data_IF_091295887100
#
_entry.id   IF_091295887100
#
_cell.length_a   1.000
_cell.length_b   1.000
_cell.length_c   1.000
_cell.angle_alpha   90.00
_cell.angle_beta   90.00
_cell.angle_gamma   90.00
#
_symmetry.space_group_name_H-M   'P 1'
#
loop_
_entity.id
_entity.type
_entity.pdbx_description
1 polymer ?
#
# COMPACT_ATOMS: atom_id res chain seq x y z
N UNK A 1 -7.35 37.01 25.04
CA UNK A 1 -8.82 36.94 23.68
C UNK A 1 -7.83 36.36 22.60
N UNK A 2 -8.68 34.92 22.28
CA UNK A 2 -8.35 34.76 20.88
C UNK A 2 -7.01 33.81 20.76
N UNK A 3 -6.70 32.11 20.58
CA UNK A 3 -6.66 31.33 20.17
C UNK A 3 -6.31 31.43 18.65
N UNK A 4 -5.10 31.18 17.95
CA UNK A 4 -5.63 29.98 16.69
C UNK A 4 -4.26 29.77 16.47
N UNK A 5 -4.22 27.88 17.01
CA UNK A 5 -3.30 26.66 16.37
C UNK A 5 -3.22 26.68 15.05
N UNK A 6 -2.27 27.08 14.03
CA UNK A 6 -1.81 26.51 12.88
C UNK A 6 -2.01 25.35 12.39
N UNK A 7 -3.19 24.64 12.28
CA UNK A 7 -3.09 22.97 11.88
C UNK A 7 -2.86 23.05 10.56
N UNK A 8 -1.52 23.26 10.15
CA UNK A 8 -1.23 23.27 8.51
C UNK A 8 -2.45 22.67 7.49
N UNK A 9 -2.93 23.10 6.85
CA UNK A 9 -3.83 22.41 5.66
C UNK A 9 -3.64 20.99 5.43
N UNK A 10 -4.55 20.39 5.94
CA UNK A 10 -5.09 18.67 5.81
C UNK A 10 -4.79 18.59 4.19
N UNK A 11 -3.80 18.62 3.52
CA UNK A 11 -3.34 17.98 2.16
C UNK A 11 -4.80 16.94 2.04
N UNK A 12 -6.22 17.05 1.31
CA UNK A 12 -7.31 16.53 0.79
C UNK A 12 -6.34 15.28 0.17
N UNK A 13 -6.55 14.22 0.98
CA UNK A 13 -6.18 12.68 0.28
C UNK A 13 -7.24 12.42 -0.54
N UNK A 14 -6.60 12.13 -1.89
CA UNK A 14 -8.10 11.99 -2.80
C UNK A 14 -9.25 11.08 -2.27
N UNK A 15 -10.22 11.32 -1.52
CA UNK A 15 -11.25 10.16 -1.29
C UNK A 15 -11.78 9.65 -2.59
N UNK A 16 -11.42 9.20 -3.16
CA UNK A 16 -11.27 8.69 -4.70
C UNK A 16 -11.24 6.90 -5.15
N UNK A 17 -11.96 6.21 -4.68
CA UNK A 17 -12.46 4.86 -5.93
C UNK A 17 -14.00 4.48 -5.29
N UNK A 18 -14.74 5.56 -5.68
CA UNK A 18 -15.89 4.67 -6.33
C UNK A 18 -15.82 4.50 -7.81
N UNK A 19 -15.44 3.06 -8.14
CA UNK A 19 -15.74 2.30 -9.05
C UNK A 19 -14.67 3.38 -10.43
N UNK A 20 -13.67 3.53 -10.18
CA UNK A 20 -12.54 4.04 -11.39
C UNK A 20 -12.01 2.81 -12.44
N UNK A 21 -12.78 2.17 -13.71
CA UNK A 21 -12.29 1.79 -14.65
C UNK A 21 -10.93 0.81 -14.51
N UNK A 22 -11.16 -0.42 -14.93
CA UNK A 22 -10.19 -1.69 -15.53
C UNK A 22 -9.35 -0.75 -16.30
N UNK A 23 -7.94 -0.53 -15.53
CA UNK A 23 -6.84 -0.25 -16.24
C UNK A 23 -6.19 0.90 -15.94
N UNK A 24 -6.65 1.68 -14.83
CA UNK A 24 -5.77 2.75 -14.56
C UNK A 24 -4.92 2.58 -13.65
N UNK A 25 -3.60 3.03 -13.68
CA UNK A 25 -2.14 2.81 -13.32
C UNK A 25 -2.10 3.88 -12.04
N UNK A 26 -2.40 2.90 -10.70
CA UNK A 26 -2.49 3.94 -9.22
C UNK A 26 -1.15 4.90 -9.20
N UNK A 27 -1.25 5.87 -9.19
CA UNK A 27 -0.72 7.12 -9.05
C UNK A 27 -0.09 7.29 -7.48
N UNK A 28 1.51 6.11 -7.61
CA UNK A 28 2.22 5.99 -6.33
C UNK A 28 3.12 7.25 -6.05
N UNK A 29 3.05 7.96 -5.43
CA UNK A 29 4.03 9.08 -5.59
C UNK A 29 5.52 8.33 -4.85
N UNK A 30 5.99 8.68 -4.98
CA UNK A 30 7.47 8.68 -4.67
C UNK A 30 8.31 8.44 -2.96
N UNK A 31 7.45 9.65 -2.42
CA UNK A 31 7.83 10.12 -0.74
C UNK A 31 6.02 9.60 0.10
N UNK A 32 5.97 8.06 -0.62
CA UNK A 32 4.53 7.91 0.05
C UNK A 32 4.85 6.82 1.09
N UNK A 33 5.06 6.57 2.63
CA UNK A 33 5.87 6.26 3.25
C UNK A 33 4.09 4.65 3.60
N UNK A 34 3.77 4.66 3.02
CA UNK A 34 2.35 3.24 2.94
C UNK A 34 1.74 3.05 1.69
N UNK A 35 1.36 1.85 1.40
CA UNK A 35 0.83 1.72 0.44
C UNK A 35 -0.43 0.86 0.75
N UNK A 36 -1.71 0.81 0.04
CA UNK A 36 -2.76 -0.38 0.25
C UNK A 36 -2.70 -0.88 -0.78
N UNK A 37 -3.46 -2.55 -0.14
CA UNK A 37 -3.54 -3.28 -0.64
C UNK A 37 -3.59 -3.45 -2.47
N UNK A 38 -4.01 -2.83 -2.74
CA UNK A 38 -4.61 -2.57 -4.48
C UNK A 38 -3.10 -1.90 -5.12
N UNK A 39 -2.41 -0.99 -4.54
CA UNK A 39 -1.04 -0.78 -5.04
C UNK A 39 -0.33 -1.55 -4.79
N UNK A 40 -0.07 -2.24 -3.97
CA UNK A 40 0.70 -3.69 -3.67
C UNK A 40 0.33 -4.44 -4.62
N UNK A 41 -0.92 -5.06 -4.68
CA UNK A 41 -1.26 -5.86 -6.02
C UNK A 41 -0.70 -5.65 -7.22
N UNK A 42 -0.69 -4.49 -7.90
CA UNK A 42 -0.14 -3.88 -8.76
C UNK A 42 1.53 -4.06 -8.87
N UNK A 43 1.79 -3.34 -8.03
CA UNK A 43 3.26 -3.07 -7.62
C UNK A 43 4.02 -4.96 -8.09
N UNK A 44 3.90 -6.08 -7.05
CA UNK A 44 3.61 -7.48 -7.46
C UNK A 44 2.96 -7.67 -8.61
N UNK A 45 2.36 -7.33 -9.67
CA UNK A 45 1.37 -8.13 -10.64
C UNK A 45 0.80 -9.18 -10.44
N UNK A 46 0.12 -8.84 -9.10
CA UNK A 46 -0.46 -10.01 -8.54
C UNK A 46 -2.70 -9.09 -8.68
N UNK A 47 -3.35 -10.47 -8.77
CA UNK A 47 -4.65 -10.33 -8.44
C UNK A 47 -4.91 -9.58 -6.91
N UNK A 48 -5.71 -8.05 -7.04
CA UNK A 48 -6.06 -7.90 -5.72
C UNK A 48 -6.87 -9.09 -4.39
N UNK A 49 -7.29 -10.34 -4.97
CA UNK A 49 -7.37 -11.65 -4.27
C UNK A 49 -6.49 -12.13 -3.49
N UNK A 50 -5.24 -12.58 -4.72
CA UNK A 50 -4.01 -12.92 -4.10
C UNK A 50 -3.43 -12.57 -3.01
N UNK A 51 -3.28 -11.10 -3.21
CA UNK A 51 -2.80 -10.27 -2.81
C UNK A 51 -3.49 -9.83 -1.06
N UNK A 52 -4.60 -9.77 -1.26
CA UNK A 52 -5.78 -10.15 0.43
C UNK A 52 -5.15 -11.04 0.74
N UNK A 53 -5.21 -12.17 0.38
CA UNK A 53 -5.16 -13.51 0.59
C UNK A 53 -3.66 -13.35 1.44
N UNK A 54 -2.80 -13.18 0.94
CA UNK A 54 -1.26 -13.10 1.38
C UNK A 54 -1.07 -11.92 2.30
N UNK A 55 -2.13 -10.89 2.52
CA UNK A 55 -1.61 -9.97 3.70
C UNK A 55 -2.87 -10.62 4.73
N UNK A 56 -3.68 -11.37 4.87
CA UNK A 56 -4.56 -11.90 5.72
C UNK A 56 -3.70 -12.93 6.28
N UNK A 57 -3.24 -14.01 5.73
CA UNK A 57 -2.35 -14.84 6.25
C UNK A 57 -0.94 -14.27 6.52
N UNK A 58 -0.44 -12.82 6.40
CA UNK A 58 1.15 -12.39 6.97
C UNK A 58 1.95 -12.71 6.36
N UNK A 59 1.84 -13.09 5.27
CA UNK A 59 2.87 -13.20 3.96
C UNK A 59 3.29 -11.83 3.63
N UNK A 60 2.78 -10.87 3.67
CA UNK A 60 2.88 -9.53 3.20
C UNK A 60 2.76 -8.45 4.27
N UNK A 61 3.56 -7.85 4.77
CA UNK A 61 4.04 -7.27 5.98
C UNK A 61 3.05 -5.69 5.88
N UNK A 62 1.77 -5.93 6.87
CA UNK A 62 1.03 -5.17 6.73
C UNK A 62 -0.30 -5.42 7.86
N UNK A 63 -0.30 -3.85 8.29
CA UNK A 63 -0.99 -3.29 9.16
C UNK A 63 -2.67 -2.77 9.47
N UNK A 64 -3.63 -3.52 9.82
CA UNK A 64 -4.58 -3.21 10.53
C UNK A 64 -4.94 -1.52 10.67
N UNK A 65 -5.08 -0.60 10.03
CA UNK A 65 -6.00 0.77 11.19
C UNK A 65 -7.07 1.01 10.85
N UNK A 66 -7.62 0.48 11.95
CA UNK A 66 -9.22 0.88 11.80
C UNK A 66 -9.93 -0.22 10.59
N UNK A 67 -10.65 0.37 9.74
CA UNK A 67 -11.49 -0.95 8.68
C UNK A 67 -10.23 -1.08 7.77
N UNK A 68 -9.04 -0.37 7.46
CA UNK A 68 -8.64 -0.46 6.29
C UNK A 68 -6.74 -1.26 6.13
N UNK A 69 -6.09 -1.61 5.38
CA UNK A 69 -5.01 -2.17 5.85
C UNK A 69 -4.13 -1.50 4.78
N UNK A 70 -3.01 -1.56 6.02
CA UNK A 70 -1.93 -0.25 5.31
C UNK A 70 -0.58 -1.32 5.52
N UNK A 71 0.38 -1.16 4.15
CA UNK A 71 1.50 -1.57 4.21
C UNK A 71 2.40 -0.71 4.37
N UNK A 72 3.19 -0.60 5.63
CA UNK A 72 4.71 0.36 5.32
C UNK A 72 5.80 -0.15 4.40
N UNK A 73 6.02 1.06 3.42
CA UNK A 73 6.89 0.76 2.31
C UNK A 73 8.75 0.30 2.75
N UNK A 74 8.84 0.87 4.35
CA UNK A 74 10.06 0.18 4.34
C UNK A 74 9.87 -1.09 4.94
N UNK A 75 8.83 -1.66 5.53
CA UNK A 75 8.91 -3.11 5.86
C UNK A 75 8.05 -3.84 4.35
N UNK A 76 7.68 -3.55 3.60
CA UNK A 76 7.31 -4.28 2.12
C UNK A 76 8.76 -4.32 1.10
N UNK A 77 9.56 -3.52 1.24
CA UNK A 77 11.15 -3.33 0.60
C UNK A 77 11.93 -4.00 1.16
N UNK A 78 12.10 -4.15 3.07
CA UNK A 78 12.67 -5.36 3.45
C UNK A 78 12.21 -6.65 2.70
N UNK A 79 10.77 -6.88 3.07
CA UNK A 79 10.31 -8.16 2.71
C UNK A 79 10.57 -8.53 1.28
N UNK A 80 10.45 -8.36 0.48
CA UNK A 80 11.26 -8.11 -1.09
C UNK A 80 12.24 -8.32 -1.18
N UNK A 81 13.53 -7.96 -0.18
CA UNK A 81 14.47 -8.37 -0.34
C UNK A 81 15.29 -9.50 0.45
N UNK A 82 14.08 -9.78 0.80
CA UNK A 82 14.64 -11.10 1.94
C UNK A 82 13.63 -12.81 1.50
N UNK A 83 12.83 -12.08 0.45
CA UNK A 83 11.97 -13.28 -0.57
C UNK A 83 13.35 -14.46 -1.15
N UNK A 84 12.88 -15.84 -0.70
CA UNK A 84 13.34 -16.31 -1.60
C UNK A 84 14.20 -16.34 -3.20
N UNK A 85 15.52 -16.11 -2.84
CA UNK A 85 16.05 -15.89 -4.47
C UNK A 85 16.28 -17.44 -5.14
N UNK A 86 15.02 -17.97 -5.70
CA UNK A 86 15.22 -19.25 -6.66
C UNK A 86 16.11 -18.98 -7.60
N UNK A 87 17.23 -18.96 -7.57
CA UNK A 87 18.11 -19.09 -8.53
C UNK A 87 17.80 -20.39 -8.89
N UNK A 88 17.29 -20.11 -10.19
CA UNK A 88 16.58 -21.99 -10.99
C UNK A 88 17.82 -22.24 -11.34
N UNK A 89 17.99 -23.92 -10.87
CA UNK A 89 18.70 -25.02 -11.74
C UNK A 89 17.91 -25.00 -12.63
N UNK A 90 18.78 -24.68 -13.49
CA UNK A 90 18.41 -25.36 -15.10
C UNK A 90 17.93 -26.65 -15.18
#
# INVERSE_FOLDING_TARGET
MGDVVAFRRRAASPRTNATERAGSVPDIAEDRLTYTVAEVAYLLSLSRGVTYRMVREGEIPARRIGRRWVIPRAAFREWLNNLPQHEGEI
#
